data_IF_549650309688
#
_entry.id   IF_549650309688
#
_cell.length_a   1.000
_cell.length_b   1.000
_cell.length_c   1.000
_cell.angle_alpha   90.00
_cell.angle_beta   90.00
_cell.angle_gamma   90.00
#
_symmetry.space_group_name_H-M   'P 1'
#
loop_
_entity.id
_entity.type
_entity.pdbx_description
1 polymer ?
#
# COMPACT_ATOMS: atom_id res chain seq x y z
N UNK A 1 -22.60 -6.24 2.88
CA UNK A 1 -22.43 -6.62 4.56
C UNK A 1 -21.16 -7.47 4.55
N UNK A 2 -20.28 -7.04 5.35
CA UNK A 2 -18.95 -8.30 5.28
C UNK A 2 -19.64 -9.65 6.59
N UNK A 3 -18.72 -10.50 6.57
CA UNK A 3 -18.84 -11.53 7.49
C UNK A 3 -17.75 -11.83 8.18
N UNK A 4 -17.94 -12.71 9.23
CA UNK A 4 -16.85 -12.94 9.95
C UNK A 4 -15.39 -13.53 9.75
N UNK A 5 -14.61 -13.18 9.75
CA UNK A 5 -13.13 -13.84 8.80
C UNK A 5 -13.31 -13.09 7.88
N UNK A 6 -13.99 -12.53 7.19
CA UNK A 6 -13.73 -11.84 5.64
C UNK A 6 -12.05 -10.61 6.40
N UNK A 7 -11.79 -10.81 5.36
CA UNK A 7 -10.54 -9.66 5.11
C UNK A 7 -10.85 -8.20 4.22
N UNK A 8 -10.58 -7.17 5.15
CA UNK A 8 -11.28 -5.78 4.38
C UNK A 8 -10.11 -5.07 4.31
N UNK A 9 -9.86 -3.79 3.68
CA UNK A 9 -9.29 -2.88 3.77
C UNK A 9 -10.58 -2.01 4.58
N UNK A 10 -9.41 -1.49 5.36
CA UNK A 10 -10.31 -0.08 5.97
C UNK A 10 -9.24 0.92 6.76
N UNK A 11 -10.10 1.79 5.38
CA UNK A 11 -8.99 3.57 5.34
C UNK A 11 -7.67 3.20 5.51
N UNK A 12 -7.30 4.22 6.39
CA UNK A 12 -5.55 4.11 6.83
C UNK A 12 -4.87 3.47 7.47
N UNK A 13 -5.96 2.07 8.10
CA UNK A 13 -5.60 1.42 9.07
C UNK A 13 -5.22 0.34 8.45
N UNK A 14 -5.49 0.27 7.15
CA UNK A 14 -5.03 -1.10 6.11
C UNK A 14 -5.61 -2.32 6.05
N UNK A 15 -5.20 -3.30 5.88
CA UNK A 15 -6.27 -4.89 6.00
C UNK A 15 -6.46 -4.87 7.23
N UNK A 16 -7.90 -5.86 7.94
CA UNK A 16 -8.46 -5.81 8.66
C UNK A 16 -8.99 -6.92 8.72
N UNK A 17 -8.92 -7.99 10.20
CA UNK A 17 -9.96 -9.35 9.54
C UNK A 17 -11.43 -8.45 10.49
N UNK A 18 -12.50 -9.31 9.98
CA UNK A 18 -13.70 -9.14 10.59
C UNK A 18 -13.39 -10.15 11.39
N UNK A 19 -13.79 -9.85 13.23
CA UNK A 19 -13.34 -10.51 13.98
C UNK A 19 -14.97 -11.03 14.85
N UNK A 20 -15.62 -10.13 14.37
CA UNK A 20 -16.85 -10.29 15.14
C UNK A 20 -18.33 -9.11 14.40
N UNK A 21 -19.35 -9.44 14.49
CA UNK A 21 -20.58 -8.34 14.13
C UNK A 21 -21.38 -8.37 15.16
N UNK A 22 -21.64 -7.36 15.94
CA UNK A 22 -22.14 -7.00 17.53
C UNK A 22 -22.80 -5.98 17.69
N UNK A 23 -23.62 -5.84 18.90
CA UNK A 23 -24.03 -4.58 19.23
C UNK A 23 -23.30 -4.22 20.40
N UNK A 24 -22.93 -2.84 20.83
CA UNK A 24 -21.74 -2.16 21.79
C UNK A 24 -22.86 -1.57 22.95
N UNK A 25 -22.14 -2.59 24.14
CA UNK A 25 -23.53 -2.00 24.78
C UNK A 25 -22.46 -0.85 25.72
N UNK A 26 -22.36 -0.09 25.22
CA UNK A 26 -21.47 1.44 25.76
C UNK A 26 -22.69 2.85 25.95
N UNK A 27 -22.02 3.77 26.83
CA UNK A 27 -22.61 4.73 26.97
C UNK A 27 -22.51 5.35 25.81
N UNK A 28 -23.73 6.03 24.99
CA UNK A 28 -23.66 7.14 24.22
C UNK A 28 -23.85 6.19 22.98
N UNK A 29 -23.36 5.01 23.01
CA UNK A 29 -24.19 4.30 21.56
C UNK A 29 -25.13 3.62 21.53
N UNK A 30 -26.04 3.68 20.32
CA UNK A 30 -27.41 3.23 19.66
C UNK A 30 -27.31 1.80 20.22
N UNK A 31 -28.30 0.82 20.89
CA UNK A 31 -28.43 -0.65 21.10
C UNK A 31 -28.62 -0.92 20.18
N UNK A 32 -29.17 -0.34 19.20
CA UNK A 32 -29.58 -1.61 18.41
C UNK A 32 -28.66 -1.72 16.88
N UNK A 33 -28.07 -0.50 17.27
CA UNK A 33 -26.82 -0.42 15.93
C UNK A 33 -25.68 -1.62 16.15
N UNK A 34 -25.97 -2.12 14.93
CA UNK A 34 -24.29 -3.12 14.46
C UNK A 34 -22.90 -2.69 14.13
N UNK A 35 -21.90 -3.20 14.87
CA UNK A 35 -20.73 -2.68 15.03
C UNK A 35 -19.67 -4.01 14.24
N UNK A 36 -19.12 -3.91 14.05
CA UNK A 36 -18.20 -4.77 13.18
C UNK A 36 -16.67 -4.85 13.80
N UNK A 37 -16.20 -5.60 14.52
CA UNK A 37 -15.25 -5.69 15.54
C UNK A 37 -13.82 -6.13 14.37
N UNK A 38 -12.80 -5.22 14.01
CA UNK A 38 -11.96 -5.63 12.87
C UNK A 38 -10.33 -5.48 13.71
N UNK A 39 -9.84 -6.51 13.72
CA UNK A 39 -8.38 -6.64 13.80
C UNK A 39 -7.53 -5.87 12.54
N UNK A 40 -6.81 -5.22 13.18
CA UNK A 40 -5.67 -5.33 11.85
C UNK A 40 -4.70 -6.42 11.67
N UNK A 41 -4.56 -6.70 10.56
CA UNK A 41 -3.22 -8.01 10.09
C UNK A 41 -2.04 -7.56 10.90
N UNK A 42 -1.31 -5.87 10.82
CA UNK A 42 -0.21 -5.79 11.15
C UNK A 42 0.07 -5.54 12.47
N UNK A 43 -0.82 -5.16 13.54
CA UNK A 43 -1.45 -5.05 14.83
C UNK A 43 -2.02 -6.02 15.55
N UNK A 44 -0.61 -7.06 16.04
CA UNK A 44 -1.66 -7.96 17.42
C UNK A 44 -2.66 -7.93 18.25
N UNK A 45 -2.99 -6.35 18.73
CA UNK A 45 -3.41 -6.61 19.90
C UNK A 45 -4.64 -5.48 19.64
N UNK A 46 -4.34 -4.57 18.23
CA UNK A 46 -5.43 -3.73 17.67
C UNK A 46 -6.93 -4.03 17.46
N UNK A 47 -7.83 -3.31 18.40
CA UNK A 47 -9.12 -3.39 17.83
C UNK A 47 -9.76 -2.28 17.61
N UNK A 48 -10.59 -2.21 16.33
CA UNK A 48 -11.04 -0.98 15.81
C UNK A 48 -12.53 -1.63 15.79
N UNK A 49 -13.17 -0.46 16.52
CA UNK A 49 -14.91 -0.84 16.13
C UNK A 49 -15.59 0.06 15.06
N UNK A 50 -16.04 0.26 14.02
CA UNK A 50 -17.00 0.26 13.11
C UNK A 50 -17.80 0.41 13.08
N UNK A 51 -19.33 0.94 13.01
CA UNK A 51 -20.66 0.94 12.79
C UNK A 51 -20.86 0.09 11.14
N UNK A 52 -21.32 -0.95 11.26
CA UNK A 52 -21.60 -1.71 9.84
C UNK A 52 -22.54 -0.57 8.74
N UNK A 53 -22.84 0.38 9.09
CA UNK A 53 -23.31 1.33 7.90
C UNK A 53 -22.64 2.55 7.83
N UNK A 54 -21.30 2.46 8.56
CA UNK A 54 -20.17 3.72 8.41
C UNK A 54 -19.72 3.48 6.44
N UNK A 55 -20.31 5.36 6.07
CA UNK A 55 -20.02 5.63 4.73
C UNK A 55 -18.00 6.83 5.18
N UNK A 56 -17.91 7.07 6.37
CA UNK A 56 -17.12 8.10 6.51
C UNK A 56 -15.67 7.57 6.27
N UNK A 57 -15.71 6.36 6.16
CA UNK A 57 -14.28 5.33 6.17
C UNK A 57 -14.55 3.96 4.94
N UNK A 58 -13.58 4.00 4.04
CA UNK A 58 -13.85 3.59 2.93
C UNK A 58 -13.57 1.83 3.49
N UNK A 59 -14.31 1.17 3.11
CA UNK A 59 -14.17 -0.11 3.62
C UNK A 59 -14.23 -0.88 1.89
N UNK A 60 -13.36 -2.04 1.98
CA UNK A 60 -13.80 -2.94 0.39
C UNK A 60 -13.23 -4.41 0.35
N UNK A 61 -13.36 -5.15 0.31
CA UNK A 61 -12.76 -6.56 0.27
C UNK A 61 -11.49 -6.53 -0.24
N UNK A 62 -10.58 -7.24 0.35
CA UNK A 62 -9.39 -7.29 -0.13
C UNK A 62 -9.67 -7.68 -1.57
N UNK A 63 -8.54 -7.29 -2.92
CA UNK A 63 -8.50 -7.90 -4.08
C UNK A 63 -8.67 -8.95 -4.63
N UNK A 64 -9.13 -9.80 -5.19
CA UNK A 64 -8.67 -11.07 -6.01
C UNK A 64 -7.26 -11.50 -6.38
N UNK A 65 -7.38 -12.87 -6.47
CA UNK A 65 -5.58 -12.83 -7.32
C UNK A 65 -5.85 -12.78 -8.34
N UNK A 66 -6.98 -12.73 -9.44
CA UNK A 66 -6.90 -12.41 -10.86
C UNK A 66 -6.46 -11.02 -10.58
N UNK A 67 -7.55 -10.00 -9.54
CA UNK A 67 -7.19 -8.45 -9.64
C UNK A 67 -5.64 -8.24 -9.68
N UNK A 68 -5.07 -9.03 -8.15
CA UNK A 68 -3.69 -9.00 -7.75
C UNK A 68 -2.74 -9.02 -9.05
N UNK A 69 -3.27 -10.04 -10.29
CA UNK A 69 -2.42 -10.26 -11.44
C UNK A 69 -2.20 -9.46 -12.23
N UNK A 70 -3.55 -9.05 -12.62
CA UNK A 70 -3.81 -7.99 -14.18
C UNK A 70 -3.56 -6.48 -13.06
N UNK A 71 -3.49 -6.14 -11.62
CA UNK A 71 -2.55 -5.23 -11.52
C UNK A 71 -1.25 -4.68 -11.64
N UNK A 72 -0.40 -5.78 -11.61
CA UNK A 72 0.93 -5.88 -11.29
C UNK A 72 1.28 -5.87 -13.33
N UNK A 73 0.65 -6.17 -13.84
CA UNK A 73 0.63 -6.54 -15.31
C UNK A 73 0.47 -4.76 -16.09
N UNK A 74 -0.29 -4.48 -15.14
CA UNK A 74 -0.59 -2.65 -15.49
C UNK A 74 0.03 -1.74 -14.47
N UNK A 75 1.09 -1.96 -14.04
CA UNK A 75 2.00 -1.39 -13.27
C UNK A 75 3.03 -0.33 -13.89
N UNK A 76 3.60 -1.05 -14.95
CA UNK A 76 4.42 -0.21 -15.90
C UNK A 76 4.18 0.82 -16.74
N UNK A 77 1.78 1.10 -17.21
CA UNK A 77 1.52 2.02 -17.82
C UNK A 77 0.53 2.64 -16.78
N UNK A 78 0.38 2.64 -15.20
CA UNK A 78 0.00 3.61 -14.17
C UNK A 78 0.78 5.13 -14.41
N UNK A 79 0.72 5.82 -14.74
CA UNK A 79 1.32 7.20 -14.41
C UNK A 79 1.60 7.62 -12.93
N UNK A 80 2.46 7.91 -12.74
CA UNK A 80 2.59 8.86 -11.31
C UNK A 80 1.66 10.12 -10.98
N UNK A 81 1.67 10.23 -9.76
CA UNK A 81 1.01 11.65 -9.89
C UNK A 81 1.29 13.03 -10.23
N UNK A 82 0.91 13.90 -10.89
CA UNK A 82 0.66 14.73 -11.41
C UNK A 82 0.98 15.90 -10.39
N UNK A 83 2.02 16.35 -9.56
CA UNK A 83 1.47 17.50 -9.12
C UNK A 83 2.17 18.84 -9.35
N UNK A 84 1.17 19.55 -9.78
CA UNK A 84 1.81 21.27 -9.90
C UNK A 84 2.09 22.17 -9.21
N UNK A 85 1.48 21.88 -8.41
CA UNK A 85 2.40 22.77 -6.71
C UNK A 85 2.59 22.11 -5.90
N UNK A 86 3.99 22.81 -5.52
CA UNK A 86 4.52 21.44 -4.21
C UNK A 86 3.73 21.74 -2.82
N UNK A 87 3.42 22.73 -2.92
CA UNK A 87 2.34 23.03 -1.48
C UNK A 87 1.10 22.02 -1.10
N UNK A 88 0.61 21.52 -2.24
CA UNK A 88 -0.16 20.32 -2.45
C UNK A 88 -0.04 19.19 -2.26
N UNK A 89 1.00 19.00 -2.25
CA UNK A 89 1.91 17.82 -3.02
C UNK A 89 0.99 16.68 -1.78
N UNK A 90 1.33 16.98 -0.30
CA UNK A 90 1.14 15.97 0.73
C UNK A 90 -0.85 16.07 0.51
N UNK A 91 -1.62 16.96 0.36
CA UNK A 91 -2.83 16.82 0.26
C UNK A 91 -2.74 15.86 -1.28
N UNK A 92 -2.56 15.95 -2.18
CA UNK A 92 -2.73 14.72 -3.25
C UNK A 92 -2.18 13.20 -2.71
N UNK A 93 -1.18 13.22 -1.76
CA UNK A 93 -0.67 11.73 -1.51
C UNK A 93 -1.90 11.66 -0.39
N UNK A 94 -2.12 12.47 0.56
CA UNK A 94 -3.61 11.84 1.22
C UNK A 94 -4.71 11.82 0.97
N UNK A 95 -5.14 12.32 -0.55
CA UNK A 95 -6.36 11.58 -1.47
C UNK A 95 -5.86 10.53 -1.72
N UNK A 96 -4.84 9.99 -2.55
CA UNK A 96 -4.83 9.06 -2.99
C UNK A 96 -4.65 7.95 -1.68
N UNK A 97 -3.93 8.20 -0.74
CA UNK A 97 -3.84 6.76 0.28
C UNK A 97 -5.48 6.74 0.96
N UNK A 98 -6.85 8.01 1.12
CA UNK A 98 -7.76 7.86 1.61
C UNK A 98 -8.56 7.22 0.60
N UNK A 99 -8.57 6.65 -1.25
CA UNK A 99 -8.89 5.75 -1.72
C UNK A 99 -9.20 4.77 -1.69
N UNK A 100 -8.41 4.50 -0.97
CA UNK A 100 -7.87 2.79 -0.43
C UNK A 100 -8.03 2.13 -1.90
N UNK A 101 -7.43 2.28 -2.63
CA UNK A 101 -7.16 2.00 -4.05
C UNK A 101 -6.07 1.59 -4.37
N UNK A 102 -5.55 0.51 -5.03
CA UNK A 102 -4.10 -0.59 -5.20
C UNK A 102 -3.23 0.67 -6.10
N UNK A 103 -4.19 0.91 -7.42
CA UNK A 103 -3.53 1.74 -8.67
C UNK A 103 -3.41 2.92 -8.06
N UNK A 104 -4.28 3.75 -6.72
CA UNK A 104 -3.46 5.15 -6.41
C UNK A 104 -2.52 4.96 -5.57
N UNK A 105 -2.12 3.73 -5.04
CA UNK A 105 -1.21 3.42 -4.30
C UNK A 105 0.13 2.96 -5.03
N UNK A 106 0.08 2.71 -6.28
CA UNK A 106 1.21 2.54 -7.51
C UNK A 106 1.95 3.76 -7.50
N UNK A 107 0.69 4.67 -8.01
CA UNK A 107 0.92 6.44 -8.47
C UNK A 107 1.90 7.10 -7.68
N UNK A 108 1.23 6.77 -6.30
CA UNK A 108 2.08 7.26 -5.02
C UNK A 108 3.92 6.59 -5.04
N UNK A 109 3.51 5.78 -5.45
CA UNK A 109 5.24 4.80 -5.00
C UNK A 109 6.15 5.31 -6.47
N UNK A 110 5.17 4.75 -7.27
CA UNK A 110 5.97 5.79 -8.45
C UNK A 110 6.45 7.61 -8.32
N UNK A 111 5.88 8.04 -8.40
CA UNK A 111 5.94 9.66 -7.81
C UNK A 111 6.81 9.61 -6.76
N UNK A 112 6.68 9.15 -5.33
CA UNK A 112 7.89 9.35 -4.67
C UNK A 112 8.96 8.72 -4.95
N UNK A 113 9.19 7.67 -5.66
CA UNK A 113 10.44 6.81 -5.97
C UNK A 113 11.11 7.94 -6.91
N UNK A 114 10.93 8.27 -8.16
CA UNK A 114 11.18 9.42 -8.77
C UNK A 114 11.29 10.71 -7.96
N UNK A 115 10.30 11.52 -7.31
CA UNK A 115 11.42 12.19 -6.83
C UNK A 115 12.50 11.78 -5.65
N UNK A 116 12.17 10.63 -5.08
CA UNK A 116 13.76 10.03 -4.25
C UNK A 116 14.93 9.93 -5.35
N UNK A 117 14.87 9.62 -6.44
CA UNK A 117 16.36 9.45 -7.46
C UNK A 117 16.31 10.79 -7.91
N UNK A 118 15.45 11.56 -8.10
CA UNK A 118 15.67 12.95 -8.34
C UNK A 118 16.75 13.99 -7.42
N UNK A 119 16.20 13.70 -6.33
CA UNK A 119 16.94 14.61 -5.05
C UNK A 119 18.05 13.70 -4.83
N UNK A 120 18.18 13.09 -4.70
CA UNK A 120 19.62 12.05 -4.78
C UNK A 120 20.56 12.66 -5.84
N UNK A 121 19.83 12.55 -6.82
CA UNK A 121 21.08 12.93 -7.78
C UNK A 121 21.65 14.90 -7.72
N UNK A 122 21.06 15.50 -6.92
CA UNK A 122 21.10 16.67 -6.54
C UNK A 122 21.83 16.47 -4.95
N UNK A 123 22.34 15.74 -4.73
CA UNK A 123 22.89 15.71 -3.44
C UNK A 123 22.14 16.14 -1.90
N UNK A 124 20.56 16.28 -2.19
CA UNK A 124 19.37 15.81 -1.15
C UNK A 124 19.11 14.79 -0.91
N UNK A 125 18.81 14.56 0.71
CA UNK A 125 17.45 13.35 0.79
C UNK A 125 16.28 13.60 1.06
N UNK A 126 15.99 12.16 0.65
CA UNK A 126 14.21 12.36 0.86
C UNK A 126 13.88 13.13 1.92
N UNK A 127 12.61 13.94 1.88
CA UNK A 127 11.85 14.73 2.80
C UNK A 127 11.06 13.47 3.79
N UNK A 128 11.04 14.02 5.01
CA UNK A 128 10.39 12.80 5.50
C UNK A 128 9.15 12.49 5.79
N UNK A 129 8.10 13.46 5.29
CA UNK A 129 6.99 13.32 4.50
C UNK A 129 6.47 12.81 3.22
N UNK A 130 7.59 12.76 2.21
CA UNK A 130 7.95 11.98 1.13
C UNK A 130 8.31 10.42 1.37
N UNK A 131 9.15 10.12 2.34
CA UNK A 131 9.51 8.58 2.83
C UNK A 131 8.53 7.73 3.71
N UNK A 132 7.86 8.38 4.52
CA UNK A 132 6.31 8.45 5.53
C UNK A 132 5.19 8.36 4.53
N UNK A 133 5.21 8.67 3.39
CA UNK A 133 4.15 8.37 2.03
C UNK A 133 4.35 6.76 1.63
N UNK A 134 5.56 7.24 1.36
CA UNK A 134 6.27 5.94 0.34
C UNK A 134 6.37 4.52 1.23
N UNK A 135 6.34 4.59 2.81
CA UNK A 135 6.32 3.52 3.73
C UNK A 135 4.88 3.39 3.58
N UNK A 136 4.23 3.89 3.74
CA UNK A 136 2.74 4.16 3.75
C UNK A 136 1.70 3.10 2.86
N UNK A 137 2.19 3.64 1.44
CA UNK A 137 1.70 3.39 0.45
C UNK A 137 2.21 1.79 -0.45
N UNK A 138 3.39 1.51 -0.19
CA UNK A 138 4.55 0.28 -0.56
C UNK A 138 3.75 -0.68 0.89
N UNK A 139 3.81 -0.53 2.36
CA UNK A 139 2.79 -1.29 3.10
C UNK A 139 1.66 -2.00 2.90
N UNK A 140 0.50 -0.72 2.35
CA UNK A 140 -0.74 -1.14 2.16
C UNK A 140 -0.84 -2.03 1.04
N UNK A 141 0.18 -1.18 -0.09
CA UNK A 141 0.29 -2.47 -1.75
C UNK A 141 0.71 -3.87 -1.43
N UNK A 142 1.44 -3.87 -0.40
CA UNK A 142 2.37 -5.48 -0.62
C UNK A 142 1.83 -5.96 0.36
N UNK A 143 1.07 -6.00 1.45
CA UNK A 143 0.23 -6.16 2.21
C UNK A 143 -1.33 -7.37 1.52
N UNK A 144 -1.71 -6.53 0.96
CA UNK A 144 -2.85 -6.59 0.41
C UNK A 144 -2.44 -7.61 -1.03
N UNK A 145 -1.44 -7.35 -1.71
CA UNK A 145 -1.08 -8.09 -3.12
C UNK A 145 -0.58 -9.61 -2.03
N UNK A 146 0.23 -9.71 -0.90
CA UNK A 146 0.59 -10.98 -0.09
C UNK A 146 -0.75 -11.89 0.03
N UNK A 147 -1.79 -11.49 0.80
CA UNK A 147 -2.74 -11.70 0.83
C UNK A 147 -3.39 -12.45 0.03
N UNK A 148 -3.59 -11.67 -1.30
CA UNK A 148 -4.19 -12.24 -2.81
C UNK A 148 -3.63 -13.05 -3.45
N UNK A 149 -2.22 -12.93 -3.24
CA UNK A 149 -1.33 -14.42 -4.11
C UNK A 149 -0.75 -14.92 -3.19
N UNK A 150 -1.16 -15.25 -1.56
CA UNK A 150 -0.21 -16.14 -0.86
C UNK A 150 1.45 -16.33 -0.79
N UNK A 151 1.59 -14.44 -1.16
CA UNK A 151 3.23 -14.53 -1.21
C UNK A 151 3.54 -13.86 0.04
N UNK A 152 4.45 -14.33 0.80
CA UNK A 152 5.15 -13.50 2.04
C UNK A 152 5.51 -11.63 1.76
N UNK A 153 5.13 -11.01 2.45
CA UNK A 153 5.30 -9.43 2.12
C UNK A 153 6.43 -9.17 1.84
N UNK A 154 7.57 -10.06 2.42
CA UNK A 154 9.10 -9.38 1.93
C UNK A 154 9.33 -9.81 0.93
N UNK A 155 8.89 -11.10 0.02
CA UNK A 155 9.33 -11.20 -1.24
C UNK A 155 8.44 -10.24 -2.36
N UNK A 156 7.60 -9.83 -2.17
CA UNK A 156 6.22 -9.13 -3.24
C UNK A 156 7.37 -8.31 -3.85
N UNK A 157 7.87 -7.56 -3.72
CA UNK A 157 8.78 -6.70 -4.02
C UNK A 157 9.55 -7.58 -5.91
N UNK A 158 10.50 -8.29 -4.89
CA UNK A 158 10.85 -9.21 -6.19
C UNK A 158 9.89 -9.66 -6.75
N UNK A 159 8.66 -9.94 -6.31
CA UNK A 159 8.07 -11.00 -7.47
C UNK A 159 7.09 -9.80 -8.56
N UNK A 160 6.65 -8.70 -7.86
CA UNK A 160 6.40 -7.63 -8.65
C UNK A 160 7.64 -7.54 -9.87
N UNK A 161 8.57 -7.25 -9.46
CA UNK A 161 9.99 -7.44 -10.40
C UNK A 161 10.20 -8.12 -11.67
N UNK A 162 9.99 -9.62 -11.03
CA UNK A 162 9.66 -10.39 -12.03
C UNK A 162 9.21 -10.61 -13.08
N UNK A 163 7.88 -9.98 -12.32
CA UNK A 163 6.56 -10.38 -13.41
C UNK A 163 5.88 -9.35 -14.30
N UNK A 164 6.63 -7.97 -14.10
CA UNK A 164 7.15 -6.70 -14.91
C UNK A 164 7.98 -7.10 -15.84
N UNK A 165 9.36 -7.77 -15.67
CA UNK A 165 10.50 -8.03 -16.74
C UNK A 165 9.54 -9.16 -17.65
N UNK A 166 8.86 -10.23 -17.40
CA UNK A 166 8.51 -11.60 -18.18
C UNK A 166 7.11 -10.58 -19.23
N UNK A 167 6.58 -9.82 -18.49
CA UNK A 167 5.47 -9.15 -19.11
C UNK A 167 6.11 -8.37 -20.73
N UNK A 168 7.06 -7.96 -20.29
CA UNK A 168 8.26 -7.14 -21.39
C UNK A 168 8.96 -8.04 -22.06
N UNK A 169 8.38 -9.09 -23.27
CA UNK A 169 8.91 -9.52 -23.89
C UNK A 169 9.64 -8.84 -25.21
N UNK A 170 11.25 -9.87 -26.01
CA UNK A 170 11.93 -8.65 -26.50
C UNK A 170 10.96 -7.92 -27.33
N UNK A 171 10.57 -6.91 -27.84
CA UNK A 171 10.82 -6.60 -28.98
C UNK A 171 12.01 -5.23 -29.24
N UNK A 172 12.72 -6.33 -29.98
CA UNK A 172 13.79 -4.89 -30.38
C UNK A 172 13.27 -4.32 -30.65
N UNK A 173 13.24 -3.20 -30.40
CA UNK A 173 13.87 -1.82 -30.61
C UNK A 173 14.53 -0.73 -29.28
N UNK A 174 15.65 -0.79 -30.04
CA UNK A 174 16.52 0.18 -28.61
C UNK A 174 16.28 2.43 -28.44
N UNK A 175 15.01 1.82 -27.22
CA UNK A 175 14.95 3.20 -26.38
C UNK A 175 14.83 2.29 -25.23
N UNK A 176 16.23 2.16 -24.04
CA UNK A 176 15.98 1.76 -22.63
C UNK A 176 15.81 3.09 -21.96
N UNK A 177 14.55 3.96 -21.30
CA UNK A 177 14.75 4.28 -20.37
C UNK A 177 14.02 3.07 -18.87
N UNK A 178 14.92 3.93 -17.87
CA UNK A 178 15.63 3.12 -16.74
C UNK A 178 14.26 2.36 -16.23
N UNK A 179 14.62 0.82 -16.60
CA UNK A 179 14.20 -0.21 -15.35
C UNK A 179 14.19 0.67 -13.82
N UNK A 180 13.81 0.62 -13.53
CA UNK A 180 13.23 0.57 -11.64
C UNK A 180 14.77 -0.21 -10.85
N UNK A 181 15.71 0.81 -10.78
CA UNK A 181 16.94 0.12 -10.21
C UNK A 181 16.63 -0.57 -8.51
N UNK A 182 16.20 -1.66 -8.50
CA UNK A 182 16.48 -2.26 -7.20
C UNK A 182 16.27 -1.54 -6.00
N UNK A 183 15.01 -1.95 -4.96
CA UNK A 183 14.93 -1.49 -3.83
C UNK A 183 15.62 -3.06 -3.00
N UNK A 184 17.24 -2.99 -3.48
CA UNK A 184 17.47 -3.60 -2.99
C UNK A 184 18.43 -3.05 -1.49
N UNK A 185 17.78 -3.53 -0.64
CA UNK A 185 18.64 -3.95 0.48
C UNK A 185 19.50 -3.41 1.70
N UNK A 186 19.24 -2.18 1.99
CA UNK A 186 20.27 -1.37 3.27
C UNK A 186 20.88 -2.83 3.88
N UNK A 187 21.34 -3.88 3.69
CA UNK A 187 22.22 -4.28 5.26
C UNK A 187 22.78 -3.56 5.75
N UNK A 188 22.40 -3.60 7.26
CA UNK A 188 23.18 -3.26 8.28
C UNK A 188 24.44 -3.72 8.50
N UNK A 189 24.92 -2.92 8.05
CA UNK A 189 26.69 -3.43 8.33
C UNK A 189 27.04 -3.10 9.98
N UNK A 190 26.69 -3.90 10.68
CA UNK A 190 26.98 -3.78 11.69
C UNK A 190 28.73 -4.56 12.23
N UNK A 191 30.04 -4.22 11.46
CA UNK A 191 31.00 -4.52 12.22
C UNK A 191 31.99 -3.69 12.66
N UNK A 192 32.15 -4.51 14.33
CA UNK A 192 32.27 -4.44 15.59
C UNK A 192 33.64 -5.25 15.07
N UNK A 193 34.90 -4.39 14.91
CA UNK A 193 36.28 -4.91 15.21
C UNK A 193 36.92 -3.79 15.76
N UNK A 194 37.47 -4.50 16.92
CA UNK A 194 38.70 -4.37 17.72
C UNK A 194 40.07 -4.31 16.85
N UNK A 195 40.59 -3.77 17.39
CA UNK A 195 42.39 -3.34 16.80
C UNK A 195 42.92 -2.29 17.41
#
# INVERSE_FOLDING_TARGET
MYEVGDLIVYGRTGICEVTEITTLKMDGVPKDKLYYILRPVREKHGKVFTPVDNEKIVMRRVISKEEAEKLIREIPQIEGLWIGNEKQREEKYRECMKSCKCAEWVRIIKTLYERKVSRLKQGKKITATDERYLRMAEGNLYSELSIALGIPESGMEAYISNKINETEEPVLCSCRGPVLPGIAGAKNGNDSTEG
#
